data_IF_089131363357
#
_entry.id   IF_089131363357
#
_cell.length_a   1.000
_cell.length_b   1.000
_cell.length_c   1.000
_cell.angle_alpha   90.00
_cell.angle_beta   90.00
_cell.angle_gamma   90.00
#
_symmetry.space_group_name_H-M   'P 1'
#
loop_
_entity.id
_entity.type
_entity.pdbx_description
1 polymer ?
#
# COMPACT_ATOMS: atom_id res chain seq x y z
N UNK A 1 8.64 -17.67 -10.56
CA UNK A 1 10.12 -16.67 -10.76
C UNK A 1 10.25 -15.44 -9.89
N UNK A 2 10.89 -15.49 -8.66
CA UNK A 2 11.50 -14.03 -8.22
C UNK A 2 12.38 -13.38 -8.92
N UNK A 3 12.32 -12.20 -9.32
CA UNK A 3 13.07 -11.37 -9.87
C UNK A 3 13.91 -10.25 -9.33
N UNK A 4 12.97 -9.92 -8.67
CA UNK A 4 14.15 -8.91 -7.48
C UNK A 4 13.16 -8.79 -6.10
N UNK A 5 13.65 -8.33 -4.82
CA UNK A 5 13.19 -7.82 -3.62
C UNK A 5 13.17 -6.32 -3.80
N UNK A 6 12.42 -6.18 -3.89
CA UNK A 6 12.33 -4.08 -3.49
C UNK A 6 12.59 -3.96 -1.76
N UNK A 7 12.83 -3.05 -1.30
CA UNK A 7 13.08 -2.36 -0.05
C UNK A 7 12.02 -2.90 0.78
N UNK A 8 12.28 -3.80 1.85
CA UNK A 8 11.78 -4.61 2.83
C UNK A 8 10.65 -2.99 3.53
N UNK A 9 9.51 -2.57 3.52
CA UNK A 9 8.91 -1.93 4.44
C UNK A 9 8.64 -2.38 6.02
N UNK A 10 8.34 -1.71 6.69
CA UNK A 10 7.61 -1.89 8.34
C UNK A 10 6.73 -3.25 8.11
N UNK A 11 5.99 -3.38 7.09
CA UNK A 11 4.82 -4.36 7.15
C UNK A 11 5.21 -5.54 6.22
N UNK A 12 6.39 -5.33 5.62
CA UNK A 12 7.35 -6.97 5.38
C UNK A 12 7.83 -6.32 3.91
N UNK A 13 8.42 -7.37 3.10
CA UNK A 13 9.06 -7.58 1.95
C UNK A 13 8.09 -7.31 1.13
N UNK A 14 8.49 -6.78 -0.22
CA UNK A 14 7.72 -6.97 -1.52
C UNK A 14 9.04 -7.35 -2.48
N UNK A 15 8.02 -8.39 -3.32
CA UNK A 15 8.78 -9.05 -4.30
C UNK A 15 8.40 -9.59 -5.49
N UNK A 16 8.83 -8.42 -6.83
CA UNK A 16 8.78 -8.85 -8.11
C UNK A 16 8.87 -10.06 -8.86
N UNK A 17 7.88 -10.73 -8.99
CA UNK A 17 7.96 -11.99 -9.34
C UNK A 17 6.98 -11.98 -10.82
N UNK A 18 7.44 -13.20 -11.47
CA UNK A 18 7.13 -13.35 -12.79
C UNK A 18 6.22 -14.71 -12.85
N UNK A 19 4.86 -14.49 -13.30
CA UNK A 19 4.49 -16.13 -13.93
C UNK A 19 4.58 -16.41 -15.14
N UNK A 20 5.83 -17.56 -15.06
CA UNK A 20 5.93 -17.87 -16.53
C UNK A 20 4.64 -18.93 -17.23
N UNK A 21 4.15 -18.51 -17.89
CA UNK A 21 2.94 -19.36 -18.97
C UNK A 21 3.76 -20.11 -19.95
N UNK A 22 3.46 -21.27 -20.31
CA UNK A 22 3.85 -22.05 -21.40
C UNK A 22 3.91 -21.46 -22.81
N UNK A 23 2.73 -20.04 -22.67
CA UNK A 23 2.80 -18.92 -23.83
C UNK A 23 3.52 -18.44 -23.83
N UNK A 24 4.43 -18.31 -22.96
CA UNK A 24 5.31 -16.95 -23.02
C UNK A 24 5.33 -15.65 -22.80
N UNK A 25 3.62 -15.61 -22.18
CA UNK A 25 3.76 -14.11 -21.22
C UNK A 25 3.85 -14.29 -20.45
N UNK A 26 4.94 -13.10 -20.30
CA UNK A 26 5.65 -12.54 -18.98
C UNK A 26 5.01 -11.58 -18.04
N UNK A 27 3.67 -12.24 -17.51
CA UNK A 27 3.06 -11.07 -17.13
C UNK A 27 3.68 -10.79 -15.26
N UNK A 28 4.01 -9.32 -14.83
CA UNK A 28 5.18 -9.58 -13.63
C UNK A 28 3.92 -8.95 -12.60
N UNK A 29 3.77 -9.75 -11.27
CA UNK A 29 3.41 -9.30 -9.82
C UNK A 29 4.21 -8.85 -9.12
N UNK A 30 3.47 -8.08 -8.39
CA UNK A 30 3.85 -7.99 -6.77
C UNK A 30 3.55 -9.39 -5.87
N UNK A 31 4.84 -9.46 -4.87
CA UNK A 31 4.18 -9.83 -4.10
C UNK A 31 4.57 -10.03 -2.83
N UNK A 32 3.69 -9.33 -1.43
CA UNK A 32 4.29 -8.85 -0.37
C UNK A 32 3.80 -10.35 0.75
N UNK A 33 5.01 -9.80 1.22
CA UNK A 33 5.28 -11.28 2.65
C UNK A 33 5.04 -10.21 3.56
N UNK A 34 4.17 -10.86 4.51
CA UNK A 34 3.80 -10.02 5.53
C UNK A 34 4.47 -11.16 6.78
N UNK A 35 5.43 -11.38 7.56
CA UNK A 35 5.66 -12.11 8.68
C UNK A 35 4.90 -11.87 9.59
N UNK A 36 4.26 -13.37 9.67
CA UNK A 36 3.19 -13.19 10.93
C UNK A 36 4.22 -14.02 12.16
N UNK A 37 3.60 -13.38 13.38
CA UNK A 37 4.62 -14.20 14.50
C UNK A 37 3.72 -15.42 15.19
N UNK A 38 2.16 -15.94 15.24
CA UNK A 38 1.50 -16.90 15.39
C UNK A 38 0.46 -17.37 13.93
N UNK A 39 0.10 -18.65 14.29
CA UNK A 39 -0.57 -19.02 13.19
C UNK A 39 -2.12 -18.36 12.92
N UNK A 40 -2.24 -18.15 14.36
CA UNK A 40 -3.58 -17.70 14.65
C UNK A 40 -3.80 -16.33 14.10
N UNK A 41 -3.16 -15.10 14.32
CA UNK A 41 -2.58 -13.92 13.90
C UNK A 41 -2.36 -13.78 12.25
N UNK A 42 -2.17 -14.99 11.68
CA UNK A 42 -2.15 -14.94 10.00
C UNK A 42 -3.15 -15.50 9.64
N UNK A 43 -4.23 -16.44 10.28
CA UNK A 43 -5.57 -16.75 10.08
C UNK A 43 -6.74 -15.12 10.35
N UNK A 44 -6.78 -14.86 11.27
CA UNK A 44 -7.47 -13.52 11.70
C UNK A 44 -7.38 -12.11 10.54
N UNK A 45 -5.15 -12.26 10.10
CA UNK A 45 -5.12 -11.03 9.21
C UNK A 45 -5.63 -11.54 7.67
N UNK A 46 -5.67 -13.05 7.26
CA UNK A 46 -5.70 -13.43 6.23
C UNK A 46 -7.63 -13.30 5.86
N UNK A 47 -8.52 -13.73 7.03
CA UNK A 47 -9.85 -13.68 6.92
C UNK A 47 -10.50 -12.25 6.81
N UNK A 48 -9.21 -11.58 7.70
CA UNK A 48 -9.95 -9.83 7.26
C UNK A 48 -9.46 -9.34 5.83
N UNK A 49 -8.14 -9.88 5.08
CA UNK A 49 -8.13 -9.39 4.17
C UNK A 49 -8.52 -10.12 2.84
N UNK A 50 -9.65 -11.34 3.12
CA UNK A 50 -10.71 -11.55 1.99
C UNK A 50 -11.67 -11.17 1.40
N UNK A 51 -11.67 -9.71 2.26
CA UNK A 51 -12.54 -8.59 1.48
C UNK A 51 -12.08 -8.14 0.38
N UNK A 52 -10.73 -7.95 0.53
CA UNK A 52 -9.82 -7.04 -0.41
C UNK A 52 -10.13 -7.65 -1.71
N UNK A 53 -9.94 -8.89 -2.21
CA UNK A 53 -10.09 -9.78 -3.25
C UNK A 53 -11.49 -9.48 -3.76
N UNK A 54 -12.22 -8.48 -3.40
CA UNK A 54 -13.66 -8.21 -4.11
C UNK A 54 -13.39 -6.76 -4.77
N UNK A 55 -12.69 -5.73 -4.00
CA UNK A 55 -12.50 -4.77 -4.54
C UNK A 55 -12.09 -4.73 -6.22
N UNK A 56 -13.08 -3.78 -6.78
CA UNK A 56 -13.25 -3.55 -8.48
C UNK A 56 -13.46 -2.16 -8.76
N UNK A 57 -12.23 -1.59 -8.66
CA UNK A 57 -12.30 -0.08 -9.19
C UNK A 57 -10.98 0.90 -9.66
N UNK A 58 -11.64 1.44 -11.29
CA UNK A 58 -10.79 2.08 -11.90
C UNK A 58 -9.22 2.64 -10.87
N UNK A 59 -9.59 3.22 -9.79
CA UNK A 59 -8.54 3.96 -8.69
C UNK A 59 -7.95 3.25 -7.92
N UNK A 60 -8.34 1.52 -7.82
CA UNK A 60 -7.48 0.55 -6.65
C UNK A 60 -7.18 -0.53 -7.69
N UNK A 61 -5.32 -0.56 -6.93
CA UNK A 61 -4.94 -1.92 -7.65
C UNK A 61 -5.22 -2.81 -6.79
N UNK A 62 -5.94 -3.95 -6.77
CA UNK A 62 -6.81 -5.00 -6.03
C UNK A 62 -6.09 -5.84 -6.06
N UNK A 63 -5.48 -6.79 -5.30
CA UNK A 63 -5.40 -8.21 -4.71
C UNK A 63 -5.86 -9.03 -5.24
N UNK A 64 -5.28 -10.07 -6.10
CA UNK A 64 -5.60 -11.26 -6.95
C UNK A 64 -5.51 -12.62 -6.44
N UNK A 65 -4.43 -12.85 -5.32
CA UNK A 65 -4.63 -13.88 -4.30
C UNK A 65 -4.17 -13.61 -2.88
N UNK A 66 -4.57 -14.15 -2.38
CA UNK A 66 -4.25 -14.13 -0.65
C UNK A 66 -4.02 -15.50 -0.03
N UNK A 67 -2.76 -15.92 0.26
CA UNK A 67 -2.37 -17.42 0.56
C UNK A 67 -1.30 -16.83 2.04
N UNK A 68 -1.42 -17.85 2.43
CA UNK A 68 0.06 -18.36 4.09
C UNK A 68 0.65 -19.10 3.18
N UNK A 69 2.28 -19.01 3.69
CA UNK A 69 3.10 -19.75 3.28
C UNK A 69 3.97 -20.09 4.92
N UNK A 70 4.81 -20.89 4.69
CA UNK A 70 5.73 -21.33 5.70
C UNK A 70 7.37 -21.45 5.30
N UNK A 71 7.98 -20.52 5.35
CA UNK A 71 9.78 -20.51 5.22
C UNK A 71 10.14 -21.46 6.50
N UNK A 72 10.96 -22.59 5.95
CA UNK A 72 11.74 -23.45 6.63
C UNK A 72 13.29 -23.25 7.12
N UNK A 73 13.36 -22.51 6.46
CA UNK A 73 14.93 -22.21 6.92
C UNK A 73 14.87 -21.17 7.94
N UNK A 74 14.25 -20.21 7.91
CA UNK A 74 14.05 -19.27 9.02
C UNK A 74 12.98 -19.53 10.13
N UNK A 75 12.04 -20.30 9.87
CA UNK A 75 11.08 -21.14 10.26
C UNK A 75 10.11 -20.34 11.01
N UNK A 76 9.48 -19.49 9.64
CA UNK A 76 8.44 -18.22 9.69
C UNK A 76 7.20 -18.39 9.02
N UNK A 77 6.46 -17.99 9.50
CA UNK A 77 4.79 -17.99 8.69
C UNK A 77 4.60 -16.49 8.22
N UNK A 78 4.14 -16.92 7.05
CA UNK A 78 4.14 -15.69 5.74
C UNK A 78 2.36 -15.02 5.27
N UNK A 79 2.13 -13.97 5.68
CA UNK A 79 1.03 -13.93 4.56
C UNK A 79 1.52 -13.60 3.75
N UNK A 80 1.33 -13.72 2.46
CA UNK A 80 1.59 -13.43 0.82
C UNK A 80 0.41 -12.53 0.74
N UNK A 81 0.10 -11.31 -0.43
CA UNK A 81 -0.73 -10.27 -1.07
C UNK A 81 0.08 -10.19 -2.06
N UNK A 82 -0.90 -11.09 -3.41
CA UNK A 82 -0.41 -10.96 -4.60
C UNK A 82 -1.25 -9.96 -5.42
N UNK A 83 -0.69 -8.76 -6.12
CA UNK A 83 -1.03 -7.59 -6.97
C UNK A 83 -0.62 -7.51 -8.48
N UNK A 84 -1.20 -7.09 -9.06
CA UNK A 84 -0.33 -6.70 -10.60
C UNK A 84 0.65 -5.60 -10.52
N UNK A 85 1.64 -5.93 -10.89
CA UNK A 85 3.14 -5.13 -11.10
C UNK A 85 3.00 -3.59 -12.02
N UNK A 86 2.92 -2.32 -11.32
CA UNK A 86 2.46 -1.49 -12.56
C UNK A 86 2.92 -1.06 -13.27
N UNK A 87 4.67 -0.85 -12.69
CA UNK A 87 5.50 -0.57 -13.80
C UNK A 87 5.95 0.54 -14.17
N UNK A 88 5.36 1.50 -13.53
CA UNK A 88 5.64 2.91 -13.65
C UNK A 88 6.05 3.96 -11.86
N UNK A 89 6.14 2.85 -11.11
CA UNK A 89 6.38 3.97 -9.93
C UNK A 89 5.37 4.29 -9.27
N UNK A 90 5.67 5.29 -8.42
CA UNK A 90 4.64 6.03 -6.84
C UNK A 90 5.24 7.15 -7.05
N UNK A 91 4.14 7.67 -6.20
CA UNK A 91 3.81 9.40 -5.78
C UNK A 91 4.88 9.84 -5.18
N UNK A 92 5.55 8.97 -4.36
CA UNK A 92 6.70 9.41 -3.29
C UNK A 92 7.91 9.39 -4.26
N UNK A 93 7.97 8.82 -5.23
CA UNK A 93 9.26 9.04 -6.27
C UNK A 93 8.90 9.83 -7.14
N UNK A 94 7.29 10.16 -8.10
CA UNK A 94 7.27 11.59 -8.48
C UNK A 94 7.17 12.95 -7.92
N UNK A 95 7.03 12.83 -6.41
CA UNK A 95 7.66 14.51 -6.04
C UNK A 95 8.37 14.51 -5.22
N UNK A 96 9.65 13.34 -5.18
CA UNK A 96 11.08 13.24 -4.99
C UNK A 96 11.68 13.79 -6.56
N UNK A 97 11.38 13.68 -7.20
CA UNK A 97 11.78 13.57 -8.80
C UNK A 97 11.53 15.50 -9.00
N UNK A 98 10.28 15.83 -8.70
CA UNK A 98 9.67 16.84 -9.08
C UNK A 98 10.13 17.96 -8.08
N UNK A 99 10.85 17.94 -6.64
CA UNK A 99 11.54 18.82 -5.81
C UNK A 99 12.97 19.14 -6.48
N UNK A 100 13.42 17.42 -6.71
CA UNK A 100 14.84 17.58 -7.15
C UNK A 100 14.78 18.96 -8.41
N UNK A 101 14.20 18.70 -9.49
CA UNK A 101 14.42 19.29 -10.42
C UNK A 101 13.73 20.71 -10.10
N UNK A 102 13.06 21.10 -8.94
CA UNK A 102 12.60 22.51 -8.51
C UNK A 102 11.11 22.51 -9.62
N UNK A 103 10.58 21.73 -9.76
CA UNK A 103 9.54 21.34 -10.66
C UNK A 103 8.10 21.56 -9.86
N UNK A 104 7.60 22.15 -10.28
CA UNK A 104 5.69 21.69 -9.64
C UNK A 104 5.10 20.71 -10.39
N UNK A 105 4.30 20.49 -9.31
CA UNK A 105 2.74 19.52 -9.98
C UNK A 105 1.95 20.60 -10.54
N UNK A 106 1.32 20.07 -11.75
CA UNK A 106 0.27 21.23 -12.38
C UNK A 106 -0.64 21.44 -11.37
N UNK A 107 -1.73 22.05 -11.37
CA UNK A 107 -3.03 21.75 -10.46
C UNK A 107 -4.04 20.86 -11.31
N UNK A 108 -4.16 20.60 -12.49
CA UNK A 108 -5.13 19.80 -13.30
C UNK A 108 -4.42 18.55 -13.13
N UNK A 109 -2.87 18.10 -12.39
CA UNK A 109 -2.68 16.78 -11.78
C UNK A 109 -3.28 17.10 -10.19
N UNK A 110 -2.92 17.43 -9.17
CA UNK A 110 -3.18 17.55 -8.42
C UNK A 110 -4.92 17.53 -8.36
N UNK A 111 -5.33 18.11 -9.28
CA UNK A 111 -7.06 18.40 -8.72
C UNK A 111 -7.42 16.93 -9.58
N UNK A 112 -7.25 16.67 -10.55
CA UNK A 112 -7.56 14.61 -11.09
C UNK A 112 -7.09 14.09 -9.74
N UNK A 113 -5.59 14.21 -9.62
CA UNK A 113 -5.23 12.77 -8.18
C UNK A 113 -6.68 13.04 -7.01
N UNK A 114 -6.66 14.37 -6.50
CA UNK A 114 -8.13 14.71 -5.80
C UNK A 114 -8.92 13.66 -5.81
N UNK A 115 -9.37 13.78 -6.65
CA UNK A 115 -10.69 13.47 -7.35
C UNK A 115 -10.97 11.94 -7.64
N UNK A 116 -10.00 11.12 -8.24
CA UNK A 116 -9.40 10.12 -8.30
C UNK A 116 -9.22 9.27 -6.50
N UNK A 117 -8.75 10.16 -5.87
CA UNK A 117 -8.71 9.17 -4.70
C UNK A 117 -9.81 9.28 -3.48
N UNK A 118 -10.13 10.49 -4.09
CA UNK A 118 -12.08 10.47 -3.04
C UNK A 118 -12.52 9.08 -3.49
N UNK A 119 -12.23 9.34 -5.18
CA UNK A 119 -13.54 8.51 -5.16
C UNK A 119 -12.95 7.18 -5.50
N UNK A 120 -12.02 6.61 -4.80
CA UNK A 120 -11.63 5.78 -4.38
C UNK A 120 -11.26 5.18 -2.83
N UNK A 121 -11.13 5.95 -2.38
CA UNK A 121 -11.90 6.16 -0.66
C UNK A 121 -13.36 5.87 -0.36
N UNK A 122 -14.17 6.78 -0.82
CA UNK A 122 -15.47 6.65 -1.13
C UNK A 122 -15.92 5.10 -1.33
N UNK A 123 -15.35 4.67 -2.23
CA UNK A 123 -15.82 3.50 -2.76
C UNK A 123 -15.18 2.02 -1.05
N UNK A 124 -14.00 2.15 -0.97
CA UNK A 124 -13.61 1.29 0.17
C UNK A 124 -14.22 1.55 1.55
N UNK A 125 -14.80 3.11 1.52
CA UNK A 125 -15.36 3.06 2.99
C UNK A 125 -16.62 2.88 2.76
N UNK A 126 -17.47 2.79 1.86
CA UNK A 126 -18.84 2.23 1.43
C UNK A 126 -18.65 0.56 2.17
N UNK A 127 -17.68 -0.47 1.97
CA UNK A 127 -17.56 -1.43 2.19
C UNK A 127 -17.23 -1.95 3.34
N UNK A 128 -17.01 -0.98 4.59
CA UNK A 128 -16.14 -0.89 5.43
C UNK A 128 -14.83 -1.11 5.76
N UNK A 129 -14.41 -0.82 4.85
CA UNK A 129 -12.50 -1.16 4.52
C UNK A 129 -12.58 0.17 4.14
N UNK A 130 -11.19 0.23 5.41
CA UNK A 130 -10.09 1.43 5.86
C UNK A 130 -9.08 0.78 5.30
N UNK A 131 -8.12 1.69 4.36
CA UNK A 131 -7.08 2.08 3.82
C UNK A 131 -5.58 1.77 5.02
N UNK A 132 -6.04 2.52 6.21
CA UNK A 132 -5.39 2.59 7.08
C UNK A 132 -3.49 2.64 7.13
N UNK A 133 -3.03 2.62 5.93
CA UNK A 133 -1.63 2.76 5.81
C UNK A 133 -1.52 3.87 4.11
N UNK A 134 -1.91 4.66 4.47
CA UNK A 134 -1.92 5.53 3.05
C UNK A 134 -1.34 6.62 3.51
N UNK A 135 -0.39 6.86 2.34
CA UNK A 135 0.80 7.67 1.84
C UNK A 135 1.69 8.02 0.43
N UNK A 136 2.37 8.65 0.24
CA UNK A 136 2.73 8.96 -1.25
C UNK A 136 3.36 7.71 -1.83
N UNK A 137 4.06 6.69 -1.47
CA UNK A 137 4.94 5.38 -1.73
C UNK A 137 3.75 4.05 -2.40
N UNK A 138 2.26 4.62 -1.78
CA UNK A 138 1.49 3.62 -1.38
C UNK A 138 0.33 3.83 -2.88
N UNK A 139 0.60 5.29 -3.52
CA UNK A 139 -0.42 5.55 -4.80
C UNK A 139 0.71 5.29 -5.97
N UNK A 140 0.40 4.48 -6.81
CA UNK A 140 0.84 3.81 -7.92
C UNK A 140 0.35 4.90 -9.04
N UNK A 141 1.44 5.65 -9.37
CA UNK A 141 1.78 6.33 -10.59
C UNK A 141 1.02 5.47 -12.17
N UNK A 142 0.09 5.74 -12.81
CA UNK A 142 -0.57 4.78 -13.84
C UNK A 142 -0.62 5.43 -15.39
N UNK A 143 -0.31 7.19 -15.00
CA UNK A 143 -0.03 7.82 -16.21
C UNK A 143 0.28 9.24 -15.61
N UNK A 144 0.04 10.10 -16.93
CA UNK A 144 0.72 11.64 -16.58
C UNK A 144 -0.25 11.89 -15.24
N UNK A 145 -1.37 12.13 -15.49
CA UNK A 145 -2.34 12.21 -14.18
C UNK A 145 -3.67 11.47 -14.04
N UNK A 146 -2.99 9.75 -13.92
CA UNK A 146 -3.78 8.88 -13.30
C UNK A 146 -3.22 8.04 -12.39
N UNK A 147 -3.87 7.65 -11.44
CA UNK A 147 -3.21 7.14 -9.62
C UNK A 147 -4.25 6.02 -9.57
N UNK A 148 -3.24 5.22 -8.89
CA UNK A 148 -4.59 3.99 -7.92
C UNK A 148 -3.70 3.84 -6.88
N UNK A 149 -4.37 3.57 -6.09
CA UNK A 149 -4.62 3.21 -4.57
C UNK A 149 -4.20 1.69 -4.17
N UNK A 150 -3.32 1.48 -3.32
CA UNK A 150 -2.27 0.12 -3.56
C UNK A 150 -2.55 -0.32 -1.85
N UNK A 151 -1.48 -1.23 -1.23
CA UNK A 151 -1.30 -1.82 -0.30
C UNK A 151 -2.27 -1.42 0.87
N UNK A 152 -3.19 -2.16 0.41
CA UNK A 152 -4.48 -1.67 1.80
C UNK A 152 -3.64 -2.89 2.82
N UNK A 153 -3.80 -2.62 4.24
CA UNK A 153 -3.40 -3.10 5.31
C UNK A 153 -4.94 -3.35 5.94
N UNK A 154 -4.96 -4.99 6.73
CA UNK A 154 -5.56 -5.32 7.62
C UNK A 154 -5.65 -4.73 9.27
N UNK A 155 -6.31 -4.72 9.59
CA UNK A 155 -6.31 -4.41 11.17
C UNK A 155 -5.37 -4.89 12.27
N UNK A 156 -5.68 -6.21 11.94
CA UNK A 156 -4.97 -7.41 12.78
C UNK A 156 -3.20 -6.82 12.50
N UNK A 157 -2.52 -6.85 11.16
CA UNK A 157 -1.50 -6.65 10.68
C UNK A 157 -1.15 -4.98 11.39
N UNK A 158 -1.84 -4.09 10.80
CA UNK A 158 -1.68 -2.71 11.64
C UNK A 158 -1.81 -2.43 13.51
N UNK A 159 -2.95 -3.32 14.35
CA UNK A 159 -2.31 -3.35 15.53
C UNK A 159 -1.34 -3.95 16.38
N UNK A 160 -0.36 -4.67 15.35
CA UNK A 160 1.14 -5.41 16.20
C UNK A 160 1.84 -4.27 16.30
N UNK A 161 1.85 -4.72 18.02
CA UNK A 161 2.61 -3.12 18.66
C UNK A 161 4.25 -3.63 18.10
N UNK A 162 4.75 -4.46 17.67
CA UNK A 162 6.46 -4.48 17.15
C UNK A 162 6.12 -3.99 15.84
N UNK A 163 5.70 -4.49 15.09
CA UNK A 163 5.82 -3.83 13.48
C UNK A 163 5.36 -2.00 14.04
N UNK A 164 4.11 -1.80 14.81
CA UNK A 164 4.31 -0.40 14.91
C UNK A 164 4.97 0.31 15.41
N UNK A 165 5.78 -0.57 16.48
CA UNK A 165 7.11 0.93 16.79
C UNK A 165 7.71 0.73 15.68
N UNK A 166 8.33 -0.50 14.72
CA UNK A 166 9.07 -0.03 13.69
C UNK A 166 8.70 1.15 12.72
N UNK A 167 7.42 0.80 12.31
CA UNK A 167 6.47 1.98 11.41
C UNK A 167 7.10 3.39 12.21
N UNK A 168 6.39 3.77 13.59
CA UNK A 168 6.89 5.16 14.22
C UNK A 168 7.86 5.70 14.30
N UNK A 169 9.21 4.92 14.62
CA UNK A 169 10.53 5.16 14.62
C UNK A 169 10.59 5.57 13.28
N UNK A 170 10.61 4.52 12.09
CA UNK A 170 10.67 5.33 10.83
C UNK A 170 10.01 6.71 10.48
N UNK A 171 8.94 6.75 10.85
CA UNK A 171 8.71 7.82 10.59
C UNK A 171 8.40 9.20 12.13
N UNK A 172 9.56 8.63 13.41
CA UNK A 172 9.68 10.08 13.90
C UNK A 172 11.08 10.89 13.31
N UNK A 173 11.66 10.51 12.36
CA UNK A 173 12.83 11.31 11.56
C UNK A 173 11.92 11.90 10.06
N UNK A 174 11.06 11.36 9.67
CA UNK A 174 10.24 11.40 8.26
C UNK A 174 8.92 12.57 8.40
N UNK A 175 8.02 12.52 7.04
CA UNK A 175 7.53 13.39 6.81
C UNK A 175 5.93 12.20 7.67
N UNK A 176 5.10 12.71 8.42
CA UNK A 176 3.81 11.75 8.78
C UNK A 176 2.86 11.98 8.30
N UNK A 177 1.82 10.89 7.49
CA UNK A 177 0.96 11.41 6.84
C UNK A 177 -0.27 10.54 7.80
N UNK A 178 0.35 10.28 8.79
CA UNK A 178 -0.81 9.20 9.88
C UNK A 178 -1.68 10.43 10.59
N UNK A 179 -2.88 9.89 11.02
CA UNK A 179 -3.66 10.90 11.85
C UNK A 179 -3.29 10.54 13.05
N UNK A 180 -3.50 11.42 14.12
CA UNK A 180 -2.93 11.55 15.58
C UNK A 180 -3.88 10.45 16.14
N UNK A 181 -5.08 10.18 15.96
CA UNK A 181 -5.84 8.72 16.71
C UNK A 181 -5.07 7.77 16.32
N UNK A 182 -4.47 7.82 15.07
CA UNK A 182 -3.68 6.03 14.87
C UNK A 182 -2.67 5.65 16.05
N UNK A 183 -2.12 6.38 16.68
CA UNK A 183 -1.30 6.29 17.61
C UNK A 183 -1.64 5.57 18.67
N UNK A 184 -2.75 5.79 19.17
CA UNK A 184 -3.73 4.88 19.98
C UNK A 184 -4.41 3.51 19.07
N UNK A 185 -4.21 3.17 17.68
CA UNK A 185 -4.20 1.67 17.24
C UNK A 185 -6.39 2.21 16.84
N UNK A 186 -6.48 3.77 16.64
CA UNK A 186 -7.69 3.61 15.94
C UNK A 186 -7.66 4.12 14.77
N UNK A 187 -8.25 3.11 14.06
CA UNK A 187 -8.32 3.49 12.45
C UNK A 187 -9.45 3.72 12.27
N UNK A 188 -10.15 4.60 11.06
CA UNK A 188 -11.19 5.13 10.75
C UNK A 188 -11.13 5.79 9.45
N UNK A 189 -12.49 5.67 8.73
CA UNK A 189 -12.45 6.56 7.12
C UNK A 189 -11.86 8.20 7.59
N UNK A 190 -11.86 8.50 8.75
CA UNK A 190 -11.48 10.21 9.20
C UNK A 190 -10.18 9.80 8.85
N UNK A 191 -9.35 9.28 9.25
CA UNK A 191 -7.65 9.19 9.57
C UNK A 191 -7.22 8.23 8.18
N UNK A 192 -8.09 8.06 7.21
CA UNK A 192 -7.87 8.01 6.08
C UNK A 192 -7.40 9.18 5.27
N UNK A 193 -8.62 10.01 5.47
CA UNK A 193 -9.21 11.44 4.59
C UNK A 193 -8.16 12.22 5.55
N UNK A 194 -7.77 12.03 6.18
CA UNK A 194 -6.18 13.04 7.01
C UNK A 194 -4.80 12.78 6.51
N UNK A 195 -5.07 11.56 6.35
CA UNK A 195 -3.91 11.10 5.36
C UNK A 195 -4.14 11.66 3.77
N UNK A 196 -4.67 11.84 3.51
CA UNK A 196 -4.87 12.51 1.93
C UNK A 196 -4.47 13.43 1.93
N UNK A 197 -5.28 14.79 2.90
CA UNK A 197 -4.69 16.04 3.32
C UNK A 197 -3.30 16.10 3.52
N UNK A 198 -2.45 15.27 4.37
CA UNK A 198 -1.22 15.37 4.08
C UNK A 198 -0.43 15.22 2.73
N UNK A 199 -0.82 13.98 2.00
CA UNK A 199 -0.41 13.95 0.55
C UNK A 199 -0.66 15.41 0.27
N UNK A 200 -2.00 15.20 -0.37
CA UNK A 200 -1.75 16.94 -1.04
C UNK A 200 -1.26 17.75 -0.86
N UNK A 201 -0.99 18.40 0.65
CA UNK A 201 0.06 19.32 0.93
C UNK A 201 1.13 19.28 0.96
N UNK A 202 2.15 17.50 0.22
CA UNK A 202 3.13 17.24 0.11
C UNK A 202 3.20 17.58 -1.91
N UNK A 203 2.29 17.40 -2.06
CA UNK A 203 2.17 17.43 -4.16
C UNK A 203 2.19 18.63 -4.27
N UNK A 204 1.81 19.96 -3.30
CA UNK A 204 2.02 21.53 -4.07
C UNK A 204 2.61 22.20 -3.30
N UNK A 205 3.97 21.51 -2.73
CA UNK A 205 4.82 22.04 -1.93
C UNK A 205 6.24 21.24 -2.96
N UNK A 206 5.98 20.53 -3.52
CA UNK A 206 7.20 20.61 -4.52
C UNK A 206 7.30 21.60 -5.36
#
# INVERSE_FOLDING_TARGET
QVLEQLQPGALGAMLVVELKTEKGAENKYIIKQVECIEENQANEALKEAMDLLKLHHSNICAYQELFVTWDNEISSLFLCLVMQHSGQGDLSSLIKEKRQKSEKITDMVILKFLGQMVDALFYIHKQNIFHRNLKPSNILVTGEASFMLSDFSTETLMTDEMKWKIRVEESRYFKSWMAPETFGFSFTEKSDIWSLGCILLDMTTC
#
